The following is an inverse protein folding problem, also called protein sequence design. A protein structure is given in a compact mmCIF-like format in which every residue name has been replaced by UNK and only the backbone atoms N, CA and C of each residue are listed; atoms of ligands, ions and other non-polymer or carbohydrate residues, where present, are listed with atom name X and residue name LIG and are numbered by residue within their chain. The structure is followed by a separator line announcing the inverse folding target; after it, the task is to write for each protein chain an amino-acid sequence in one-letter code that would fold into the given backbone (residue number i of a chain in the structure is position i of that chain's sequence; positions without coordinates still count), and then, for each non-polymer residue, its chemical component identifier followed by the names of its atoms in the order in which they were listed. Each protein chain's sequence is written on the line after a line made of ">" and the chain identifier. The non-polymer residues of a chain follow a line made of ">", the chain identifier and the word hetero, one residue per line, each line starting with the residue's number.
data_IF_743912524603
#
_entry.id   IF_743912524603
#
_cell.length_a   1.000
_cell.length_b   1.000
_cell.length_c   1.000
_cell.angle_alpha   90.00
_cell.angle_beta   90.00
_cell.angle_gamma   90.00
#
_symmetry.space_group_name_H-M   'P 1'
#
loop_
_entity.id
_entity.type
_entity.pdbx_description
1 polymer ?
#
# COMPACT_ATOMS: atom_id res chain seq x y z
N UNK A 1 -15.26 10.42 -5.87
CA UNK A 1 -15.23 10.88 -4.89
C UNK A 1 -15.29 12.26 -4.75
N UNK A 2 -14.28 12.93 -5.09
CA UNK A 2 -14.52 14.38 -5.28
C UNK A 2 -15.49 15.16 -5.29
N UNK A 3 -16.43 14.32 -6.38
CA UNK A 3 -17.47 15.27 -6.47
C UNK A 3 -18.99 14.83 -6.11
N UNK A 4 -18.80 13.63 -4.69
CA UNK A 4 -19.78 13.48 -3.70
C UNK A 4 -20.33 14.01 -2.99
N UNK A 5 -21.17 14.73 -2.81
CA UNK A 5 -21.50 15.35 -1.50
C UNK A 5 -22.58 14.67 -0.29
N UNK A 6 -22.81 13.00 -0.73
CA UNK A 6 -23.74 12.60 0.34
C UNK A 6 -23.15 11.78 0.94
N UNK A 7 -23.23 11.39 2.18
CA UNK A 7 -22.77 10.64 3.45
C UNK A 7 -23.03 8.65 3.00
N UNK A 8 -22.36 8.21 3.55
CA UNK A 8 -22.82 6.68 3.53
C UNK A 8 -23.96 6.39 3.80
N UNK A 9 -24.77 6.74 4.95
CA UNK A 9 -26.12 6.76 5.00
C UNK A 9 -27.08 6.86 3.65
N UNK A 10 -26.66 7.60 2.85
CA UNK A 10 -27.46 7.62 1.92
C UNK A 10 -27.52 6.38 0.94
N UNK A 11 -26.72 5.53 1.54
CA UNK A 11 -27.14 4.11 0.76
C UNK A 11 -27.95 3.21 1.31
N UNK A 12 -28.68 3.77 2.15
CA UNK A 12 -29.82 3.04 3.02
C UNK A 12 -31.23 2.69 2.66
N UNK A 13 -31.23 4.39 1.67
CA UNK A 13 -32.74 4.28 1.42
C UNK A 13 -32.37 2.91 0.20
N UNK A 14 -31.58 2.97 -0.53
CA UNK A 14 -31.65 1.73 -1.24
C UNK A 14 -31.40 0.08 -0.60
N UNK A 15 -32.03 0.18 0.52
CA UNK A 15 -31.12 -0.96 1.25
C UNK A 15 -29.73 -1.12 1.44
N UNK A 16 -29.05 -0.75 0.90
CA UNK A 16 -27.52 -1.06 0.58
C UNK A 16 -27.18 -0.61 2.17
N UNK A 17 -25.90 -1.65 3.33
CA UNK A 17 -25.30 -1.23 4.47
C UNK A 17 -24.06 -0.36 3.86
N UNK A 18 -23.79 -0.67 2.93
CA UNK A 18 -21.96 -0.45 2.70
C UNK A 18 -21.04 -0.90 3.38
N UNK A 19 -21.65 -1.45 4.67
CA UNK A 19 -20.58 -2.88 5.60
C UNK A 19 -20.04 -3.62 4.74
N UNK A 20 -21.00 -4.29 3.49
CA UNK A 20 -20.41 -5.55 2.15
C UNK A 20 -19.84 -4.46 1.39
N UNK A 21 -18.62 -4.95 0.57
CA UNK A 21 -18.66 -4.26 -0.40
C UNK A 21 -19.26 -4.43 -1.58
N UNK A 22 -19.65 -3.98 -2.53
CA UNK A 22 -20.77 -3.72 -3.46
C UNK A 22 -20.33 -3.98 -4.87
N UNK A 23 -20.42 -4.76 -5.61
CA UNK A 23 -20.21 -4.63 -7.42
C UNK A 23 -21.28 -3.84 -8.15
N UNK A 24 -20.51 -2.68 -8.83
CA UNK A 24 -21.84 -1.95 -9.61
C UNK A 24 -22.14 -2.17 -10.95
N UNK A 25 -22.93 -2.79 -11.53
CA UNK A 25 -23.78 -3.39 -13.02
C UNK A 25 -24.50 -2.36 -13.45
N UNK A 26 -24.09 -1.51 -14.24
CA UNK A 26 -24.91 -0.44 -15.29
C UNK A 26 -25.32 -1.41 -16.41
N UNK A 27 -26.87 -1.27 -16.42
CA UNK A 27 -27.62 -1.88 -17.76
C UNK A 27 -28.35 -0.62 -18.49
N UNK A 28 -28.15 -0.39 -19.48
CA UNK A 28 -28.31 0.67 -20.82
C UNK A 28 -29.56 0.28 -21.40
N UNK A 29 -29.61 -1.36 -21.86
CA UNK A 29 -30.28 -1.35 -22.83
C UNK A 29 -30.67 -2.97 -22.49
N UNK A 30 -31.51 -3.64 -23.52
CA UNK A 30 -31.72 -4.88 -23.85
C UNK A 30 -30.63 -5.90 -23.76
N UNK A 31 -29.45 -5.89 -24.63
CA UNK A 31 -28.38 -5.83 -24.59
C UNK A 31 -27.71 -6.38 -23.87
N UNK A 32 -27.83 -5.41 -22.69
CA UNK A 32 -26.74 -5.50 -21.29
C UNK A 32 -27.58 -6.53 -20.60
N UNK A 33 -28.60 -6.69 -20.67
CA UNK A 33 -29.63 -7.64 -19.51
C UNK A 33 -28.87 -9.23 -19.41
N UNK A 34 -27.99 -9.61 -20.76
CA UNK A 34 -27.42 -10.93 -19.93
C UNK A 34 -26.05 -10.37 -19.05
N UNK A 35 -25.49 -9.23 -19.00
CA UNK A 35 -24.94 -8.96 -17.53
C UNK A 35 -25.42 -8.98 -16.19
N UNK A 36 -26.70 -9.03 -16.34
CA UNK A 36 -27.07 -9.02 -14.65
C UNK A 36 -26.95 -10.51 -14.90
N UNK A 37 -27.17 -12.16 -14.92
CA UNK A 37 -27.05 -12.78 -14.92
C UNK A 37 -25.41 -13.38 -14.87
N UNK A 38 -24.90 -12.16 -15.69
CA UNK A 38 -23.35 -12.46 -15.00
C UNK A 38 -22.78 -12.25 -13.66
N UNK A 39 -23.80 -10.88 -13.43
CA UNK A 39 -23.59 -10.77 -11.73
C UNK A 39 -23.79 -11.45 -10.98
N UNK A 40 -25.32 -11.67 -11.20
CA UNK A 40 -25.63 -13.12 -10.07
C UNK A 40 -24.77 -14.28 -9.67
N UNK A 41 -24.23 -14.64 -11.15
CA UNK A 41 -23.41 -15.91 -10.95
C UNK A 41 -22.29 -15.72 -10.71
N UNK A 42 -21.91 -14.01 -10.22
CA UNK A 42 -19.91 -13.54 -9.52
C UNK A 42 -20.83 -13.62 -8.01
N UNK A 43 -21.60 -12.89 -7.72
CA UNK A 43 -22.38 -13.03 -6.70
C UNK A 43 -22.50 -13.88 -5.87
N UNK A 44 -22.90 -15.40 -6.78
CA UNK A 44 -22.93 -16.60 -6.06
C UNK A 44 -21.64 -17.33 -5.64
N UNK A 45 -20.88 -17.29 -6.63
CA UNK A 45 -19.51 -17.17 -6.56
C UNK A 45 -18.99 -16.77 -5.22
N UNK A 46 -18.77 -15.97 -5.00
CA UNK A 46 -18.18 -14.97 -3.82
C UNK A 46 -18.40 -15.41 -2.56
N UNK A 47 -20.18 -15.81 -2.71
CA UNK A 47 -20.75 -15.75 -1.37
C UNK A 47 -20.62 -17.29 -0.90
N UNK A 48 -20.60 -18.48 -1.72
CA UNK A 48 -20.37 -19.32 -1.71
C UNK A 48 -18.88 -20.12 -1.39
N UNK A 49 -17.96 -18.98 -1.33
CA UNK A 49 -16.87 -19.11 -1.23
C UNK A 49 -16.53 -18.55 0.45
N UNK A 50 -17.60 -18.18 1.03
CA UNK A 50 -17.38 -17.27 2.19
C UNK A 50 -17.03 -15.79 2.03
N UNK A 51 -16.92 -14.98 0.97
CA UNK A 51 -16.27 -14.01 0.85
C UNK A 51 -17.88 -12.93 0.54
N UNK A 52 -18.39 -11.92 1.20
CA UNK A 52 -19.44 -11.43 1.40
C UNK A 52 -19.54 -9.98 0.38
N UNK A 53 -20.38 -10.21 -0.54
CA UNK A 53 -20.19 -9.19 -1.57
C UNK A 53 -21.89 -8.90 -2.37
N UNK A 54 -22.18 -8.02 -2.18
CA UNK A 54 -23.13 -7.02 -2.88
C UNK A 54 -22.71 -6.63 -4.30
N UNK A 55 -24.18 -7.06 -4.89
CA UNK A 55 -24.07 -6.52 -6.20
C UNK A 55 -25.41 -5.66 -6.39
N UNK A 56 -25.35 -4.69 -6.98
CA UNK A 56 -26.25 -3.34 -7.46
C UNK A 56 -26.29 -3.29 -8.75
N UNK A 57 -27.35 -3.74 -9.56
CA UNK A 57 -27.80 -3.64 -10.62
C UNK A 57 -28.66 -2.09 -10.80
N UNK A 58 -28.10 -1.13 -11.41
CA UNK A 58 -28.57 0.14 -11.86
C UNK A 58 -29.04 -0.04 -13.76
N UNK A 59 -30.35 0.15 -13.27
CA UNK A 59 -30.90 0.08 -14.69
C UNK A 59 -31.42 1.32 -15.28
N UNK A 60 -30.79 1.79 -16.35
CA UNK A 60 -30.71 3.27 -17.38
C UNK A 60 -31.98 2.87 -18.09
N UNK A 61 -32.54 2.60 -18.50
CA UNK A 61 -33.72 2.34 -19.52
C UNK A 61 -33.62 4.13 -20.31
N UNK A 62 -33.39 3.86 -21.48
CA UNK A 62 -34.13 5.26 -22.14
C UNK A 62 -35.59 5.46 -22.26
N UNK A 63 -35.97 6.92 -22.38
CA UNK A 63 -37.37 7.38 -22.22
C UNK A 63 -38.19 6.68 -21.44
N UNK A 64 -38.05 5.93 -20.25
CA UNK A 64 -38.69 5.96 -19.49
C UNK A 64 -39.08 4.31 -18.74
N UNK A 65 -38.39 3.54 -19.85
CA UNK A 65 -38.27 1.91 -20.34
C UNK A 65 -37.57 1.35 -18.85
N UNK A 66 -36.92 1.82 -17.92
CA UNK A 66 -35.84 1.42 -16.98
C UNK A 66 -36.35 0.39 -15.84
N UNK A 67 -37.82 0.90 -15.82
CA UNK A 67 -38.93 -0.24 -15.18
C UNK A 67 -38.98 -1.62 -15.63
N UNK A 68 -39.25 -1.39 -17.10
CA UNK A 68 -39.07 -3.00 -17.53
C UNK A 68 -37.57 -3.64 -17.22
N UNK A 69 -36.58 -3.35 -17.91
CA UNK A 69 -35.02 -3.43 -17.80
C UNK A 69 -34.96 -4.08 -16.02
N UNK A 70 -35.23 -3.20 -15.08
CA UNK A 70 -35.44 -3.72 -13.80
C UNK A 70 -36.31 -4.84 -13.25
N UNK A 71 -37.40 -4.89 -14.07
CA UNK A 71 -38.00 -5.92 -13.91
C UNK A 71 -37.22 -7.62 -14.59
N UNK A 72 -37.15 -7.88 -15.45
CA UNK A 72 -36.38 -8.46 -16.12
C UNK A 72 -34.89 -8.89 -15.43
N UNK A 73 -34.09 -7.66 -15.16
CA UNK A 73 -32.69 -7.90 -14.31
C UNK A 73 -33.16 -8.80 -12.73
N UNK A 74 -34.00 -8.17 -12.07
CA UNK A 74 -34.79 -9.38 -10.91
C UNK A 74 -35.04 -10.78 -11.34
N UNK A 75 -35.55 -11.00 -12.71
CA UNK A 75 -35.90 -12.19 -13.12
C UNK A 75 -34.86 -12.95 -13.16
N UNK A 76 -33.92 -12.49 -13.96
CA UNK A 76 -32.72 -12.85 -14.31
C UNK A 76 -31.44 -13.19 -13.27
N UNK A 77 -32.07 -12.38 -12.17
CA UNK A 77 -30.96 -12.62 -10.88
C UNK A 77 -31.84 -13.81 -9.38
N UNK A 78 -32.82 -14.05 -9.89
CA UNK A 78 -33.74 -14.35 -8.97
C UNK A 78 -32.97 -16.26 -8.05
N UNK A 79 -32.76 -16.48 -9.60
CA UNK A 79 -32.04 -18.04 -9.01
C UNK A 79 -30.82 -17.82 -8.30
N UNK A 80 -30.02 -17.11 -7.99
CA UNK A 80 -28.79 -16.72 -7.18
C UNK A 80 -29.18 -15.76 -5.92
N UNK A 81 -30.54 -15.18 -5.81
CA UNK A 81 -30.89 -14.71 -4.75
C UNK A 81 -31.51 -15.66 -3.65
N UNK A 82 -31.83 -16.70 -4.00
CA UNK A 82 -32.63 -17.82 -3.27
C UNK A 82 -31.57 -18.90 -2.43
N UNK A 83 -31.76 -19.17 -1.48
CA UNK A 83 -30.59 -20.36 -0.77
C UNK A 83 -29.79 -20.21 -0.10
N UNK A 84 -29.12 -18.98 0.10
CA UNK A 84 -27.82 -18.84 0.38
C UNK A 84 -27.95 -18.06 1.99
N UNK A 85 -27.09 -18.84 2.75
CA UNK A 85 -26.89 -18.20 4.00
C UNK A 85 -25.54 -17.09 4.25
N UNK A 86 -25.24 -16.76 3.25
CA UNK A 86 -24.29 -15.72 2.97
C UNK A 86 -24.85 -13.94 3.56
N UNK A 87 -24.12 -13.56 3.96
CA UNK A 87 -24.15 -11.67 3.99
C UNK A 87 -24.71 -11.23 3.16
N UNK A 88 -23.87 -11.21 1.74
CA UNK A 88 -24.00 -10.08 0.71
C UNK A 88 -25.67 -10.41 0.37
N UNK A 89 -26.52 -9.34 -0.90
CA UNK A 89 -27.38 -9.38 -1.48
C UNK A 89 -27.21 -8.71 -2.55
N UNK A 90 -28.52 -8.97 -3.76
CA UNK A 90 -28.51 -8.64 -5.21
C UNK A 90 -29.24 -7.01 -4.86
N UNK A 91 -29.63 -6.21 -5.39
CA UNK A 91 -30.30 -4.67 -5.46
C UNK A 91 -30.43 -4.65 -6.84
N UNK A 92 -31.63 -4.01 -6.93
CA UNK A 92 -31.66 -3.56 -8.50
C UNK A 92 -32.42 -2.50 -8.27
N UNK A 93 -32.41 -1.68 -8.67
CA UNK A 93 -32.25 0.10 -8.92
C UNK A 93 -32.77 0.42 -10.15
N UNK A 94 -34.12 1.14 -10.15
CA UNK A 94 -34.47 2.05 -11.56
C UNK A 94 -33.73 2.92 -11.12
N UNK A 95 -33.24 3.23 -12.31
CA UNK A 95 -32.24 4.80 -12.90
C UNK A 95 -33.21 6.05 -12.71
N UNK A 96 -34.34 6.00 -13.59
CA UNK A 96 -35.29 7.15 -13.29
C UNK A 96 -35.51 7.53 -11.66
N UNK A 97 -35.20 6.64 -10.83
CA UNK A 97 -35.88 7.24 -9.48
C UNK A 97 -34.87 7.70 -8.79
N UNK A 98 -33.60 7.75 -9.32
CA UNK A 98 -32.53 8.31 -8.50
C UNK A 98 -31.63 9.68 -8.87
N UNK A 99 -31.47 9.93 -8.18
CA UNK A 99 -31.05 11.47 -8.67
C UNK A 99 -29.33 11.73 -8.87
N UNK A 100 -28.99 12.43 -9.71
CA UNK A 100 -27.59 13.28 -9.93
C UNK A 100 -26.58 12.62 -8.83
N UNK A 101 -26.99 13.27 -7.23
CA UNK A 101 -25.97 12.96 -6.24
C UNK A 101 -26.16 11.70 -5.81
N UNK A 102 -27.21 10.84 -5.67
CA UNK A 102 -27.20 9.62 -5.58
C UNK A 102 -26.50 8.42 -6.42
N UNK A 103 -26.40 9.04 -7.56
CA UNK A 103 -25.58 8.07 -8.65
C UNK A 103 -24.42 8.27 -8.21
N UNK A 104 -23.46 9.49 -8.13
CA UNK A 104 -22.36 9.82 -7.63
C UNK A 104 -21.90 9.12 -6.14
N UNK A 105 -23.04 8.56 -5.77
CA UNK A 105 -22.71 7.91 -4.03
C UNK A 105 -22.64 6.58 -4.32
N UNK A 106 -23.50 6.09 -5.46
CA UNK A 106 -23.52 4.76 -5.79
C UNK A 106 -21.76 4.33 -6.40
N UNK A 107 -21.37 5.52 -7.35
CA UNK A 107 -19.85 5.33 -7.94
C UNK A 107 -18.58 5.46 -6.71
N UNK A 108 -19.34 5.95 -5.76
CA UNK A 108 -18.42 6.22 -4.99
C UNK A 108 -17.97 5.47 -3.69
N UNK A 109 -19.02 4.81 -3.65
CA UNK A 109 -18.72 3.81 -2.46
C UNK A 109 -18.57 2.37 -3.20
N UNK A 110 -19.35 2.23 -4.37
CA UNK A 110 -18.76 0.88 -4.91
C UNK A 110 -17.50 0.26 -4.89
N UNK A 111 -16.96 -0.61 -4.74
CA UNK A 111 -16.19 -1.53 -4.87
C UNK A 111 -15.20 -1.79 -6.31
N UNK A 112 -16.52 -1.99 -7.18
CA UNK A 112 -15.85 -1.97 -8.59
C UNK A 112 -17.10 -1.78 -9.28
N UNK A 113 -17.25 -1.26 -11.10
CA UNK A 113 -17.91 -1.33 -11.42
C UNK A 113 -17.41 -2.12 -12.65
N UNK A 114 -18.77 -3.03 -13.10
CA UNK A 114 -18.57 -3.99 -14.44
C UNK A 114 -19.30 -3.48 -15.28
N UNK A 115 -18.54 -3.03 -16.35
CA UNK A 115 -18.54 -2.39 -17.27
C UNK A 115 -19.11 -3.36 -18.46
N UNK A 116 -18.44 -2.38 -20.11
CA UNK A 116 -18.99 -3.78 -20.94
C UNK A 116 -18.52 -5.01 -20.71
N UNK A 117 -19.04 -5.59 -20.50
CA UNK A 117 -19.06 -6.93 -20.39
C UNK A 117 -19.21 -7.50 -21.70
N UNK A 118 -19.55 -7.34 -22.86
CA UNK A 118 -19.78 -8.09 -24.09
C UNK A 118 -18.10 -7.98 -24.93
N UNK A 119 -17.26 -7.12 -23.95
CA UNK A 119 -15.42 -7.18 -24.72
C UNK A 119 -15.16 -8.16 -23.38
N UNK A 120 -15.66 -9.56 -22.76
CA UNK A 120 -15.17 -9.80 -21.35
C UNK A 120 -14.61 -9.60 -20.34
N UNK A 121 -14.89 -9.86 -19.30
CA UNK A 121 -14.12 -9.30 -17.97
C UNK A 121 -12.65 -9.58 -17.73
N UNK A 122 -12.27 -10.66 -18.66
CA UNK A 122 -10.56 -10.74 -18.86
C UNK A 122 -10.26 -9.30 -19.58
N UNK A 123 -10.83 -8.94 -20.51
CA UNK A 123 -9.85 -7.56 -21.27
C UNK A 123 -10.09 -6.45 -20.20
N UNK A 124 -11.24 -6.87 -19.07
CA UNK A 124 -11.14 -5.48 -18.28
C UNK A 124 -9.70 -5.53 -16.55
N UNK A 125 -10.06 -7.14 -16.50
CA UNK A 125 -9.14 -7.39 -15.53
C UNK A 125 -7.55 -7.64 -16.35
N UNK A 126 -7.73 -7.43 -17.35
CA UNK A 126 -5.87 -7.69 -17.98
C UNK A 126 -5.49 -6.33 -18.85
N UNK A 127 -6.64 -5.26 -18.80
CA UNK A 127 -5.42 -4.03 -18.56
C UNK A 127 -4.91 -3.55 -17.15
N UNK A 128 -5.11 -4.11 -16.29
CA UNK A 128 -4.45 -3.89 -14.93
C UNK A 128 -3.04 -4.54 -14.89
N UNK A 129 -2.55 -5.60 -15.59
CA UNK A 129 -1.91 -6.53 -15.49
C UNK A 129 -1.06 -6.64 -16.93
N UNK A 130 -0.70 -5.72 -17.64
CA UNK A 130 0.63 -5.79 -18.38
C UNK A 130 1.91 -6.13 -17.09
N UNK A 131 1.98 -7.31 -17.29
CA UNK A 131 3.56 -7.68 -16.77
C UNK A 131 4.71 -7.61 -17.31
N UNK A 132 4.73 -5.98 -17.04
CA UNK A 132 6.09 -5.31 -17.65
C UNK A 132 7.45 -5.89 -17.44
N UNK A 133 8.06 -6.93 -17.30
CA UNK A 133 9.12 -7.48 -17.48
C UNK A 133 10.21 -6.62 -17.12
N UNK A 134 10.72 -5.72 -16.19
CA UNK A 134 11.63 -5.22 -16.21
C UNK A 134 12.94 -5.72 -15.90
N UNK A 135 13.83 -5.80 -16.99
CA UNK A 135 15.29 -6.56 -16.40
C UNK A 135 16.15 -5.53 -16.14
N UNK A 136 16.41 -5.88 -14.79
CA UNK A 136 16.99 -5.49 -13.91
C UNK A 136 18.20 -5.41 -14.72
N UNK A 137 19.57 -4.84 -14.49
CA UNK A 137 20.61 -4.51 -14.93
C UNK A 137 21.21 -5.60 -13.70
N UNK A 138 22.71 -5.89 -13.98
CA UNK A 138 23.48 -6.82 -13.20
C UNK A 138 24.19 -5.99 -12.22
N UNK A 139 23.92 -5.83 -10.21
CA UNK A 139 24.55 -4.91 -9.85
C UNK A 139 26.41 -5.09 -9.86
N UNK A 140 27.29 -4.32 -9.56
CA UNK A 140 28.11 -4.17 -9.15
C UNK A 140 28.49 -4.59 -8.12
N UNK A 141 29.60 -5.39 -7.85
CA UNK A 141 30.21 -6.37 -7.09
C UNK A 141 30.36 -5.33 -5.51
N UNK A 142 30.13 -5.76 -4.36
CA UNK A 142 30.05 -5.16 -3.22
C UNK A 142 30.93 -5.74 -1.88
N UNK A 143 31.47 -5.17 -0.96
CA UNK A 143 32.10 -6.43 -0.32
C UNK A 143 31.06 -6.78 0.86
N UNK A 144 31.34 -8.00 1.08
CA UNK A 144 30.25 -8.95 2.38
C UNK A 144 30.32 -8.50 3.73
N UNK A 145 28.98 -8.14 4.47
CA UNK A 145 29.52 -7.45 5.49
C UNK A 145 30.00 -8.21 6.86
N UNK A 146 30.70 -7.98 7.70
CA UNK A 146 31.97 -8.51 8.66
C UNK A 146 30.65 -9.30 9.53
N UNK A 147 30.98 -10.09 10.22
CA UNK A 147 30.48 -11.15 10.76
C UNK A 147 31.31 -10.61 12.56
N UNK A 148 30.68 -10.55 13.43
CA UNK A 148 30.43 -10.73 15.12
C UNK A 148 30.84 -12.14 15.38
N UNK A 149 31.53 -12.05 16.75
CA UNK A 149 31.47 -13.03 17.80
C UNK A 149 29.90 -12.69 18.50
N UNK A 150 28.95 -13.81 18.47
CA UNK A 150 27.82 -13.46 19.55
C UNK A 150 27.68 -14.17 20.47
N UNK A 151 27.34 -13.74 21.15
CA UNK A 151 27.12 -14.85 22.61
C UNK A 151 25.36 -15.27 22.43
N UNK A 152 25.40 -16.54 22.52
CA UNK A 152 23.96 -17.29 22.52
C UNK A 152 23.18 -17.34 21.32
N UNK A 153 24.28 -17.44 20.31
CA UNK A 153 24.01 -17.43 18.80
C UNK A 153 23.39 -18.78 18.94
N UNK A 154 21.92 -18.37 17.91
CA UNK A 154 21.28 -19.66 17.59
C UNK A 154 20.68 -20.26 16.38
N UNK A 155 21.60 -20.00 15.41
CA UNK A 155 22.08 -20.04 13.86
C UNK A 155 21.65 -18.88 13.15
N UNK A 156 20.86 -17.70 13.77
CA UNK A 156 20.19 -16.80 12.49
C UNK A 156 21.04 -15.69 13.92
N UNK A 157 21.25 -15.47 14.82
CA UNK A 157 21.53 -14.53 15.74
C UNK A 157 21.71 -14.58 17.21
N UNK A 158 21.92 -13.41 18.01
CA UNK A 158 22.37 -13.44 19.03
C UNK A 158 22.94 -12.37 19.99
N UNK A 159 23.54 -12.16 20.33
CA UNK A 159 24.02 -10.86 21.61
C UNK A 159 25.38 -10.24 21.32
N UNK A 160 25.55 -9.09 20.77
CA UNK A 160 26.88 -8.91 20.43
C UNK A 160 27.54 -8.36 22.10
N UNK A 161 28.17 -8.84 22.59
CA UNK A 161 28.65 -8.54 24.19
C UNK A 161 29.30 -7.22 24.94
N UNK A 162 29.41 -6.36 23.38
CA UNK A 162 29.96 -4.85 23.90
C UNK A 162 29.07 -4.36 23.93
N UNK A 163 27.78 -3.92 22.82
CA UNK A 163 26.50 -3.01 22.86
C UNK A 163 25.36 -3.88 23.64
N UNK A 164 25.29 -5.14 23.58
CA UNK A 164 23.61 -5.80 24.01
C UNK A 164 22.77 -5.73 22.93
N UNK A 165 22.87 -5.33 21.86
CA UNK A 165 22.14 -5.45 20.56
C UNK A 165 21.69 -6.79 20.69
N UNK A 166 20.74 -7.37 19.89
CA UNK A 166 20.61 -8.57 19.16
C UNK A 166 20.94 -8.72 18.21
N UNK A 167 21.80 -9.21 17.61
CA UNK A 167 22.26 -9.07 15.79
C UNK A 167 21.49 -10.20 15.17
N UNK A 168 21.19 -9.55 13.96
CA UNK A 168 20.73 -10.80 13.40
C UNK A 168 21.88 -10.89 11.86
N UNK A 169 21.86 -11.75 11.23
CA UNK A 169 23.12 -12.07 10.53
C UNK A 169 22.32 -12.83 9.00
N UNK A 170 21.78 -12.59 8.28
CA UNK A 170 21.41 -13.43 6.65
C UNK A 170 21.84 -13.32 6.17
N UNK A 171 22.38 -14.44 5.62
CA UNK A 171 22.86 -14.63 4.37
C UNK A 171 22.15 -14.56 3.16
N UNK A 172 22.71 -14.58 2.07
CA UNK A 172 21.61 -14.92 0.50
C UNK A 172 21.06 -16.10 0.78
N UNK A 173 19.74 -16.06 0.55
CA UNK A 173 18.80 -17.12 0.50
C UNK A 173 18.47 -17.52 2.33
N UNK A 174 19.24 -17.24 3.19
CA UNK A 174 18.31 -17.57 4.71
C UNK A 174 17.34 -16.26 4.86
N UNK A 175 16.33 -17.04 5.89
CA UNK A 175 15.04 -16.05 6.44
C UNK A 175 15.38 -16.66 7.83
N UNK A 176 14.68 -15.60 8.92
CA UNK A 176 14.28 -15.82 10.25
C UNK A 176 13.17 -16.77 9.93
N UNK A 177 12.94 -17.89 10.83
CA UNK A 177 11.61 -18.74 11.17
C UNK A 177 10.37 -18.11 11.27
N UNK A 178 10.22 -16.81 11.88
CA UNK A 178 9.12 -15.73 11.61
C UNK A 178 9.94 -14.46 12.11
N UNK A 179 9.43 -13.79 11.54
CA UNK A 179 9.08 -12.09 12.07
C UNK A 179 9.99 -12.02 13.13
N UNK A 180 11.16 -11.72 13.87
CA UNK A 180 11.97 -11.08 14.89
C UNK A 180 11.89 -9.40 14.52
N UNK A 181 11.14 -8.80 15.47
CA UNK A 181 10.47 -7.57 15.69
C UNK A 181 11.20 -6.89 17.27
N UNK A 182 11.74 -5.61 16.56
CA UNK A 182 11.84 -4.14 17.91
C UNK A 182 10.52 -3.66 18.06
N UNK A 183 9.91 -3.44 19.23
CA UNK A 183 8.91 -2.28 19.21
C UNK A 183 9.84 -1.10 19.71
N UNK A 184 9.49 0.10 18.91
CA UNK A 184 10.32 1.20 19.26
C UNK A 184 8.69 1.95 19.75
N UNK A 185 9.17 3.30 20.85
CA UNK A 185 7.73 3.84 21.04
C UNK A 185 8.02 4.96 22.19
N UNK A 186 7.27 5.75 22.33
CA UNK A 186 7.09 6.82 23.16
C UNK A 186 5.82 6.68 23.93
N UNK A 187 5.36 7.62 24.65
CA UNK A 187 4.46 7.46 25.35
C UNK A 187 2.67 7.70 24.62
N UNK A 188 3.31 8.47 23.20
CA UNK A 188 2.43 8.97 22.07
C UNK A 188 1.54 8.15 21.04
N UNK A 189 3.36 7.25 20.95
CA UNK A 189 4.09 7.28 19.39
C UNK A 189 4.58 5.86 19.05
N UNK A 190 4.26 4.99 18.22
CA UNK A 190 5.17 3.67 18.43
C UNK A 190 4.65 3.13 16.92
N UNK A 191 5.93 2.18 16.63
CA UNK A 191 6.27 1.42 15.56
C UNK A 191 6.94 0.17 15.88
N UNK A 192 6.26 -0.93 15.23
CA UNK A 192 7.08 -2.60 15.00
C UNK A 192 7.81 -2.49 14.11
N UNK A 193 9.29 -2.87 14.30
CA UNK A 193 9.87 -2.79 12.99
C UNK A 193 10.38 -4.56 13.36
N UNK A 194 10.35 -5.46 11.65
CA UNK A 194 11.33 -6.57 12.14
C UNK A 194 12.40 -6.34 10.99
N UNK A 195 13.09 -7.44 10.80
CA UNK A 195 14.29 -7.58 10.62
C UNK A 195 14.27 -7.49 9.04
N UNK A 196 13.35 -7.93 8.64
CA UNK A 196 12.98 -7.29 7.12
C UNK A 196 13.11 -6.41 6.72
N UNK A 197 12.75 -5.30 7.98
CA UNK A 197 11.85 -3.87 7.63
C UNK A 197 10.23 -4.02 7.13
N UNK A 198 9.28 -5.10 7.61
CA UNK A 198 8.10 -5.25 7.67
C UNK A 198 7.81 -4.37 9.21
N UNK A 199 6.27 -4.49 9.17
CA UNK A 199 5.96 -3.79 11.08
C UNK A 199 4.90 -2.54 10.13
N UNK A 200 4.76 -1.75 11.23
CA UNK A 200 3.58 -1.06 10.95
C UNK A 200 3.58 0.14 12.34
N UNK A 201 3.75 1.61 12.06
CA UNK A 201 3.32 2.33 12.61
C UNK A 201 2.01 3.09 13.35
N UNK A 202 1.65 3.67 14.48
CA UNK A 202 0.71 4.10 15.25
C UNK A 202 0.96 5.35 16.18
N UNK A 203 -0.21 6.27 15.98
CA UNK A 203 -0.09 7.45 16.78
C UNK A 203 -1.20 6.79 18.01
N UNK A 204 -0.88 7.27 19.34
CA UNK A 204 -1.97 7.16 20.25
C UNK A 204 -2.43 6.02 20.81
N UNK A 205 -3.14 5.35 19.74
CA UNK A 205 -3.70 3.91 19.64
C UNK A 205 -3.23 2.69 18.80
N UNK A 206 -2.77 2.14 19.01
CA UNK A 206 -2.05 0.88 17.88
C UNK A 206 -3.30 0.17 17.57
N UNK A 207 -4.10 0.02 18.05
CA UNK A 207 -5.52 -0.47 17.12
C UNK A 207 -6.49 0.44 16.39
N UNK A 208 -6.88 1.54 16.99
CA UNK A 208 -7.69 2.55 16.65
C UNK A 208 -7.03 3.34 15.47
N UNK A 209 -6.18 3.81 15.40
CA UNK A 209 -5.30 4.74 14.73
C UNK A 209 -3.68 4.49 14.36
N UNK A 210 -3.82 3.48 13.42
CA UNK A 210 -2.54 2.80 12.85
C UNK A 210 -2.59 4.01 11.40
N UNK A 211 -1.02 4.33 11.28
CA UNK A 211 -0.66 5.47 10.34
C UNK A 211 -0.19 4.30 9.47
N UNK A 212 0.37 2.92 9.54
CA UNK A 212 0.24 2.28 8.00
C UNK A 212 -0.21 0.85 8.53
N UNK A 213 -0.78 0.02 7.52
CA UNK A 213 -1.51 -1.14 7.57
C UNK A 213 -0.91 -2.43 8.69
N UNK A 214 -1.18 -3.04 9.37
CA UNK A 214 -0.99 -4.26 10.48
C UNK A 214 -1.65 -5.31 9.72
N UNK A 215 -0.97 -6.53 9.08
CA UNK A 215 -1.49 -7.48 8.70
C UNK A 215 -1.16 -8.72 9.82
N UNK A 216 0.24 -8.58 10.35
CA UNK A 216 -0.14 -9.74 11.69
C UNK A 216 0.60 -10.98 10.42
N UNK A 217 1.17 -10.99 9.68
CA UNK A 217 1.49 -11.86 8.66
C UNK A 217 2.62 -12.77 8.52
N UNK A 218 2.92 -13.61 9.56
CA UNK A 218 4.01 -14.15 10.13
C UNK A 218 4.92 -14.79 8.85
N UNK A 219 3.96 -15.01 7.58
CA UNK A 219 5.38 -15.66 6.49
C UNK A 219 5.30 -14.51 5.60
N UNK A 220 4.40 -14.23 5.38
CA UNK A 220 4.39 -12.80 3.96
C UNK A 220 5.26 -11.32 4.33
N UNK A 221 5.38 -11.45 5.93
CA UNK A 221 6.18 -9.89 6.75
C UNK A 221 5.60 -8.88 5.53
N UNK A 222 4.93 -8.32 5.11
CA UNK A 222 4.35 -7.11 4.13
C UNK A 222 5.20 -5.86 4.83
N UNK A 223 6.24 -5.09 3.71
CA UNK A 223 6.57 -3.92 4.54
C UNK A 223 5.44 -2.90 3.74
N UNK A 224 4.50 -1.91 4.34
CA UNK A 224 4.05 -1.17 4.07
C UNK A 224 4.80 0.45 4.14
N UNK A 225 6.13 0.39 4.32
CA UNK A 225 6.72 1.66 4.43
C UNK A 225 8.12 1.01 4.07
N UNK A 226 9.03 1.85 2.80
CA UNK A 226 10.20 0.92 2.02
C UNK A 226 10.53 2.31 1.95
N UNK A 227 12.06 1.87 1.82
CA UNK A 227 13.16 2.56 0.95
C UNK A 227 13.74 2.30 -0.38
N UNK A 228 13.99 2.60 -1.32
CA UNK A 228 14.12 2.40 -2.68
C UNK A 228 15.29 2.97 -2.72
N UNK A 229 16.59 2.52 -3.02
CA UNK A 229 17.55 3.32 -3.68
C UNK A 229 17.80 2.84 -5.28
N UNK A 230 17.59 3.44 -6.19
CA UNK A 230 18.01 3.72 -7.51
C UNK A 230 19.14 4.23 -8.30
N UNK A 231 19.99 3.55 -8.38
CA UNK A 231 21.43 4.09 -9.41
C UNK A 231 20.63 4.57 -10.46
N UNK A 232 20.74 6.11 -10.63
CA UNK A 232 20.17 6.74 -12.00
C UNK A 232 20.93 6.34 -13.25
N UNK A 233 22.38 6.08 -13.12
CA UNK A 233 23.07 5.79 -14.46
C UNK A 233 22.96 4.58 -15.35
N UNK A 234 22.22 3.12 -14.47
CA UNK A 234 22.67 1.85 -14.38
C UNK A 234 21.10 1.40 -14.75
N UNK A 235 20.12 2.17 -13.66
CA UNK A 235 18.52 1.88 -13.57
C UNK A 235 18.47 0.55 -12.29
N UNK A 236 19.91 0.07 -11.83
CA UNK A 236 19.50 -0.80 -10.48
C UNK A 236 18.57 -0.57 -9.75
N UNK A 237 17.78 -1.28 -8.79
CA UNK A 237 17.42 -0.93 -7.51
C UNK A 237 17.55 -1.45 -6.56
N UNK A 238 18.02 -1.04 -5.48
CA UNK A 238 17.53 -2.15 -4.15
C UNK A 238 17.21 -1.32 -2.96
N UNK A 239 17.35 -2.25 -2.17
CA UNK A 239 16.17 -1.42 -0.44
C UNK A 239 17.60 -1.80 0.64
N UNK A 240 18.33 -0.81 1.87
CA UNK A 240 18.48 -0.81 2.69
C UNK A 240 18.17 -1.79 3.69
N UNK A 241 16.69 -2.59 3.56
CA UNK A 241 16.03 -3.29 4.29
C UNK A 241 16.19 -4.68 3.21
N UNK A 242 15.78 -5.75 3.94
CA UNK A 242 15.41 -6.93 3.44
C UNK A 242 14.28 -7.46 2.38
N UNK A 243 12.71 -6.92 3.35
CA UNK A 243 11.66 -6.68 2.44
C UNK A 243 11.66 -4.91 1.65
N UNK A 244 10.85 -5.28 0.54
CA UNK A 244 9.96 -6.05 -0.06
C UNK A 244 11.00 -6.43 -0.89
N UNK A 245 12.25 -6.37 -1.82
CA UNK A 245 12.92 -6.57 -2.94
C UNK A 245 14.18 -7.52 -3.02
N UNK A 246 15.32 -7.44 -1.89
CA UNK A 246 16.25 -8.19 -2.20
C UNK A 246 16.57 -9.68 -0.87
N UNK A 247 15.30 -10.52 -1.23
CA UNK A 247 14.95 -11.35 -0.37
C UNK A 247 16.67 -12.31 -0.34
N UNK A 248 17.54 -12.13 -1.20
CA UNK A 248 18.09 -13.00 -1.96
C UNK A 248 20.00 -12.53 -1.57
N UNK A 249 20.04 -11.88 -0.74
CA UNK A 249 20.99 -11.19 -0.02
C UNK A 249 22.04 -10.96 1.13
N UNK A 250 22.99 -11.05 1.64
CA UNK A 250 23.31 -10.69 2.88
C UNK A 250 22.58 -9.11 3.79
N UNK A 251 21.83 -9.76 5.05
CA UNK A 251 21.53 -8.38 5.48
C UNK A 251 22.33 -8.80 7.05
N UNK A 252 22.29 -7.38 7.44
CA UNK A 252 22.62 -7.63 9.40
C UNK A 252 21.76 -6.41 9.90
N UNK A 253 20.82 -6.98 10.95
CA UNK A 253 19.88 -5.88 11.53
C UNK A 253 20.13 -6.08 13.18
N UNK A 254 20.83 -4.93 13.67
CA UNK A 254 21.01 -4.76 15.28
C UNK A 254 19.51 -4.31 15.85
N UNK A 255 19.08 -4.58 16.81
CA UNK A 255 17.74 -4.88 17.53
C UNK A 255 18.76 -3.90 18.86
N UNK A 256 18.62 -2.28 19.18
CA UNK A 256 19.05 -1.78 20.04
C UNK A 256 17.77 -1.69 21.14
N UNK A 257 18.02 -1.27 22.36
CA UNK A 257 17.18 -0.98 23.17
C UNK A 257 16.37 0.70 22.53
N UNK A 258 15.17 0.89 22.13
CA UNK A 258 14.79 2.78 21.61
C UNK A 258 15.19 2.66 19.95
N UNK A 259 15.87 1.81 19.33
CA UNK A 259 16.28 1.75 18.31
C UNK A 259 16.39 0.08 17.59
N UNK A 260 16.27 0.42 15.56
CA UNK A 260 16.55 -0.89 15.05
C UNK A 260 17.72 -0.34 13.81
N UNK A 261 18.63 -0.98 13.46
CA UNK A 261 19.87 -1.13 12.55
C UNK A 261 19.80 -1.95 11.39
N UNK A 262 19.81 -1.44 9.96
CA UNK A 262 20.12 -1.99 9.11
C UNK A 262 21.03 -2.16 8.46
N UNK A 263 22.00 -2.84 8.33
CA UNK A 263 23.18 -2.91 7.10
C UNK A 263 23.23 -3.60 5.99
N UNK A 264 23.23 -3.30 4.88
CA UNK A 264 23.47 -3.92 3.83
C UNK A 264 24.13 -3.38 2.78
N UNK A 265 25.19 -4.06 1.59
CA UNK A 265 26.03 -3.48 0.88
C UNK A 265 25.85 -4.67 -0.57
N UNK A 266 25.58 -3.24 -1.58
CA UNK A 266 24.72 -3.59 -2.66
C UNK A 266 24.81 -2.43 -3.78
N UNK A 267 25.44 -3.12 -4.95
CA UNK A 267 25.50 -2.26 -5.77
C UNK A 267 27.11 -1.20 -5.78
N UNK A 268 27.89 -1.36 -5.47
CA UNK A 268 28.97 -0.45 -5.11
C UNK A 268 28.76 0.21 -3.83
N UNK A 269 27.34 0.57 -3.29
CA UNK A 269 26.76 0.96 -2.15
C UNK A 269 27.24 -0.13 -0.80
N UNK A 270 27.23 0.66 0.38
CA UNK A 270 27.17 1.13 1.53
C UNK A 270 26.04 1.43 2.44
N UNK A 271 25.27 0.79 2.99
CA UNK A 271 23.96 1.86 3.45
C UNK A 271 24.06 1.31 5.28
N UNK A 272 23.34 1.93 6.10
CA UNK A 272 23.01 1.49 7.43
C UNK A 272 22.24 2.65 7.32
N UNK A 273 21.06 1.81 8.07
CA UNK A 273 19.55 2.60 8.19
C UNK A 273 19.31 2.33 9.65
N UNK A 274 19.17 3.45 10.29
CA UNK A 274 18.71 3.42 11.73
C UNK A 274 17.26 3.81 11.54
N UNK A 275 16.54 3.18 12.17
CA UNK A 275 14.81 4.01 12.66
C UNK A 275 14.91 3.91 14.32
N UNK A 276 13.97 4.92 14.56
CA UNK A 276 13.93 4.71 16.11
C UNK A 276 12.27 6.32 16.05
N UNK A 277 12.16 6.36 17.47
CA UNK A 277 11.16 6.94 17.51
C UNK A 277 11.67 8.15 18.44
N UNK A 278 11.53 9.61 17.98
CA UNK A 278 12.04 10.38 19.09
C UNK A 278 11.37 10.04 20.36
N UNK A 279 11.82 10.92 21.53
CA UNK A 279 11.75 10.38 22.80
C UNK A 279 10.74 11.12 23.48
N UNK A 280 10.51 12.66 23.23
CA UNK A 280 9.06 13.62 23.13
C UNK A 280 8.36 14.38 22.09
N UNK A 281 8.54 13.39 20.84
CA UNK A 281 7.58 14.05 20.09
C UNK A 281 7.26 12.69 19.22
N UNK A 282 5.52 12.61 18.52
CA UNK A 282 5.11 11.67 17.87
C UNK A 282 5.86 11.47 16.33
N UNK A 283 6.88 11.01 16.73
CA UNK A 283 8.22 11.34 15.27
C UNK A 283 8.91 10.08 15.30
N UNK A 284 8.23 9.22 13.79
CA UNK A 284 9.43 8.04 13.45
C UNK A 284 10.57 8.48 12.46
N UNK A 285 11.70 8.34 12.76
CA UNK A 285 13.34 8.57 11.91
C UNK A 285 13.85 7.65 11.06
N UNK A 286 13.82 7.33 10.24
CA UNK A 286 14.39 6.68 9.07
C UNK A 286 15.98 7.27 8.71
N UNK A 287 16.95 7.31 9.35
CA UNK A 287 18.19 7.73 9.28
C UNK A 287 19.10 6.59 8.93
N UNK A 288 19.16 7.23 7.29
CA UNK A 288 19.88 6.76 6.13
C UNK A 288 21.46 7.15 5.91
N UNK A 289 22.29 6.28 6.39
CA UNK A 289 23.99 6.86 5.69
C UNK A 289 24.09 6.07 4.90
N UNK A 290 24.79 6.68 3.70
CA UNK A 290 25.05 5.95 2.21
C UNK A 290 26.52 6.21 2.11
N UNK A 291 27.28 5.19 1.69
CA UNK A 291 28.62 5.44 1.37
C UNK A 291 28.74 4.71 -0.41
N UNK A 292 29.30 5.82 -1.40
CA UNK A 292 29.67 5.14 -2.64
C UNK A 292 31.02 4.48 -2.29
N UNK A 293 31.04 3.26 -2.79
CA UNK A 293 32.43 2.39 -2.85
C UNK A 293 33.28 2.17 -4.00
N UNK A 294 32.32 2.85 -5.40
CA UNK A 294 32.56 2.83 -6.60
C UNK A 294 33.61 3.89 -6.59
N UNK A 295 34.56 3.02 -7.22
CA UNK A 295 36.29 4.59 -7.95
C UNK A 295 35.29 5.49 -8.38
N UNK A 296 34.44 5.49 -9.19
CA UNK A 296 33.88 6.68 -9.81
C UNK A 296 32.58 7.51 -9.25
N UNK A 297 32.03 8.36 -9.52
CA UNK A 297 30.84 9.34 -9.12
C UNK A 297 29.66 8.47 -9.52
N UNK A 298 28.91 8.32 -8.31
CA UNK A 298 27.65 7.82 -8.24
C UNK A 298 26.21 9.21 -8.04
N UNK A 299 25.30 9.06 -9.04
CA UNK A 299 23.84 9.57 -8.55
C UNK A 299 22.84 9.04 -8.28
N UNK A 300 22.78 8.83 -7.55
CA UNK A 300 21.09 7.95 -7.14
C UNK A 300 20.18 8.81 -6.32
N UNK A 301 18.99 8.20 -6.59
CA UNK A 301 18.05 8.59 -6.35
C UNK A 301 16.91 7.32 -5.06
N UNK A 302 16.75 8.12 -3.89
CA UNK A 302 16.23 7.52 -3.02
C UNK A 302 14.80 7.71 -2.96
N UNK A 303 14.32 6.76 -2.89
CA UNK A 303 12.90 6.72 -2.49
C UNK A 303 12.08 6.27 -1.65
N UNK A 304 11.34 7.01 -0.41
CA UNK A 304 10.59 6.70 0.96
C UNK A 304 9.25 6.77 0.08
N UNK A 305 8.56 5.39 0.51
CA UNK A 305 7.37 5.12 0.50
C UNK A 305 6.67 4.47 1.50
N UNK A 306 5.49 5.09 1.73
CA UNK A 306 4.59 4.43 2.75
C UNK A 306 2.89 4.84 2.20
N UNK A 307 2.01 2.88 2.79
CA UNK A 307 0.90 3.57 2.65
C UNK A 307 -0.05 3.92 3.84
N UNK A 308 -0.55 4.93 4.10
CA UNK A 308 -1.47 5.54 5.05
C UNK A 308 -3.03 5.11 5.10
N UNK A 309 -3.03 4.58 6.37
CA UNK A 309 -3.93 4.08 6.93
C UNK A 309 -5.41 5.12 7.52
N UNK A 310 -4.61 5.56 8.56
CA UNK A 310 -4.80 6.33 9.28
C UNK A 310 -6.00 6.08 10.09
N UNK A 311 -6.59 4.97 10.69
CA UNK A 311 -7.52 3.95 11.13
C UNK A 311 -7.26 2.68 11.55
N UNK A 312 -8.23 2.00 11.90
CA UNK A 312 -8.32 1.04 12.06
C UNK A 312 -7.93 -0.34 11.50
N UNK A 313 -8.94 -0.13 10.15
CA UNK A 313 -8.41 -1.35 9.12
C UNK A 313 -7.77 -0.64 8.01
N UNK A 314 -6.97 -1.23 6.80
CA UNK A 314 -6.57 -1.71 5.38
C UNK A 314 -7.45 -0.81 4.60
N UNK A 315 -8.72 -0.91 5.21
CA UNK A 315 -10.16 -0.34 4.03
C UNK A 315 -9.82 1.30 4.35
N UNK A 316 -9.75 2.05 5.39
CA UNK A 316 -9.62 2.97 5.75
C UNK A 316 -8.87 3.71 5.11
N UNK A 317 -7.66 3.32 4.55
CA UNK A 317 -7.52 4.26 3.16
C UNK A 317 -7.82 5.41 2.75
N UNK A 318 -9.34 4.43 2.12
CA UNK A 318 -10.05 4.96 0.80
C UNK A 318 -10.23 6.44 1.87
N UNK A 319 -10.42 6.49 2.85
CA UNK A 319 -10.27 7.77 3.56
C UNK A 319 -10.00 9.01 3.58
N UNK A 320 -8.31 8.68 3.42
CA UNK A 320 -7.13 9.40 3.05
C UNK A 320 -7.43 10.46 2.12
N UNK A 321 -7.25 11.73 2.81
CA UNK A 321 -6.50 12.67 1.87
C UNK A 321 -5.26 13.01 1.86
N UNK A 322 -4.39 13.63 0.53
CA UNK A 322 -3.48 13.87 0.75
C UNK A 322 -3.10 15.00 0.42
N UNK A 323 -2.21 16.16 0.30
CA UNK A 323 -1.59 16.76 0.33
C UNK A 323 -0.20 17.94 0.34
N UNK A 324 0.35 18.26 -0.60
CA UNK A 324 2.01 18.95 -0.90
C UNK A 324 1.77 20.38 -0.02
N UNK A 325 2.80 20.41 0.82
CA UNK A 325 3.00 22.06 1.30
C UNK A 325 4.68 22.06 1.63
N UNK A 326 5.52 23.00 1.12
CA UNK A 326 6.82 23.62 1.28
C UNK A 326 7.97 21.79 1.88
N UNK A 327 7.58 20.99 0.82
CA UNK A 327 8.49 20.45 1.13
C UNK A 327 8.12 19.02 1.78
N UNK A 328 6.38 19.21 2.45
CA UNK A 328 6.59 18.11 3.28
C UNK A 328 4.97 17.75 2.67
N UNK A 329 4.78 16.30 2.75
CA UNK A 329 3.82 15.31 2.30
C UNK A 329 3.02 14.99 3.93
N UNK A 330 1.57 15.91 3.71
CA UNK A 330 0.69 15.99 4.40
C UNK A 330 -0.23 14.39 4.78
N UNK A 331 -1.04 13.51 5.20
CA UNK A 331 -2.25 13.08 5.08
C UNK A 331 -3.38 12.74 6.43
N UNK A 332 -4.40 13.09 6.12
CA UNK A 332 -5.67 13.47 6.75
C UNK A 332 -6.96 12.40 7.03
N UNK A 333 -7.60 12.02 7.60
CA UNK A 333 -8.13 10.93 7.48
C UNK A 333 -9.55 11.62 8.23
N UNK A 334 -10.27 12.51 7.75
CA UNK A 334 -11.74 13.15 8.59
C UNK A 334 -12.45 12.37 8.78
N UNK A 335 -12.21 11.28 8.71
CA UNK A 335 -13.77 10.04 8.52
C UNK A 335 -13.31 9.59 9.59
N UNK A 336 -12.09 9.14 10.49
CA UNK A 336 -11.66 8.72 11.75
C UNK A 336 -12.40 9.55 12.76
N UNK A 337 -13.68 9.62 12.99
CA UNK A 337 -13.99 9.89 14.98
C UNK A 337 -13.86 10.78 15.41
N UNK A 338 -12.88 9.73 16.09
CA UNK A 338 -12.02 9.34 17.29
C UNK A 338 -10.73 10.61 17.18
N UNK A 339 -9.94 10.19 16.09
CA UNK A 339 -9.02 10.94 15.41
C UNK A 339 -8.70 11.97 14.30
N UNK A 340 -10.05 12.56 13.80
CA UNK A 340 -10.12 13.81 13.07
C UNK A 340 -9.28 14.85 13.59
N UNK A 341 -9.00 15.81 12.96
CA UNK A 341 -7.99 16.95 13.28
C UNK A 341 -6.32 16.34 13.84
N UNK A 342 -6.35 15.05 13.48
CA UNK A 342 -4.36 14.92 13.58
C UNK A 342 -4.44 14.62 12.06
N UNK A 343 -3.09 14.94 11.85
CA UNK A 343 -2.39 15.14 10.26
C UNK A 343 -1.39 14.22 10.81
N UNK A 344 -1.17 13.05 9.83
CA UNK A 344 0.29 12.27 9.76
C UNK A 344 1.25 13.42 8.44
N UNK A 345 2.51 13.17 8.34
CA UNK A 345 2.95 14.06 7.62
C UNK A 345 4.41 12.82 7.32
N UNK A 346 5.00 12.85 5.65
CA UNK A 346 6.30 12.63 5.82
C UNK A 346 7.21 13.76 4.99
N UNK A 347 8.87 13.93 5.47
CA UNK A 347 9.49 15.13 5.31
C UNK A 347 11.07 14.34 4.76
N UNK A 348 11.91 14.88 4.50
CA UNK A 348 13.11 14.64 4.60
C UNK A 348 14.05 15.48 4.57
N UNK A 349 15.57 15.76 5.11
CA UNK A 349 16.22 16.54 5.51
C UNK A 349 17.07 16.81 4.23
N UNK A 350 17.11 16.36 3.18
CA UNK A 350 17.24 16.94 2.05
C UNK A 350 16.58 17.45 0.85
N UNK A 351 16.41 18.11 -0.07
CA UNK A 351 15.33 18.61 -0.70
C UNK A 351 14.76 18.02 -1.56
N UNK A 352 13.69 17.54 -1.33
CA UNK A 352 12.68 16.65 -2.20
C UNK A 352 12.73 17.28 -3.55
N UNK A 353 13.29 15.90 -4.73
CA UNK A 353 12.66 16.35 -5.98
C UNK A 353 11.79 16.21 -6.88
N UNK A 354 10.59 15.16 -6.37
CA UNK A 354 9.39 14.93 -6.70
C UNK A 354 8.86 14.05 -5.58
N UNK A 355 7.66 14.18 -5.60
CA UNK A 355 6.91 13.19 -4.61
C UNK A 355 5.24 12.31 -5.40
N UNK A 356 4.72 12.14 -4.64
CA UNK A 356 3.47 11.57 -5.17
C UNK A 356 2.53 10.72 -4.14
N UNK A 357 1.30 11.09 -4.27
CA UNK A 357 0.19 10.22 -3.56
C UNK A 357 -0.58 9.31 -4.45
N UNK A 358 -0.21 9.14 -5.78
CA UNK A 358 -1.07 8.57 -6.72
C UNK A 358 -0.37 7.06 -6.64
N UNK A 359 -1.96 6.51 -5.97
CA UNK A 359 -1.91 4.93 -5.78
C UNK A 359 -1.23 4.09 -7.07
N UNK A 360 -1.98 4.56 -7.96
CA UNK A 360 -2.11 3.79 -9.79
C UNK A 360 -0.50 3.78 -10.13
N UNK A 361 0.01 4.95 -9.75
CA UNK A 361 1.46 5.10 -10.07
C UNK A 361 2.01 3.87 -9.59
N UNK A 362 1.92 3.70 -8.16
CA UNK A 362 2.56 2.34 -7.72
C UNK A 362 1.84 1.02 -7.72
N UNK A 363 0.66 1.20 -8.32
CA UNK A 363 0.31 -0.16 -8.40
C UNK A 363 0.76 -1.01 -9.43
N UNK A 364 1.39 -0.07 -10.52
CA UNK A 364 2.26 -1.55 -11.67
C UNK A 364 3.33 -1.95 -10.70
N UNK A 365 3.76 -2.98 -10.62
CA UNK A 365 5.07 -3.32 -10.26
C UNK A 365 5.61 -4.64 -10.68
N UNK A 366 6.83 -4.34 -11.20
CA UNK A 366 7.79 -6.10 -11.32
C UNK A 366 8.68 -6.27 -10.42
N UNK A 367 8.46 -7.51 -10.27
CA UNK A 367 9.18 -7.92 -8.85
C UNK A 367 9.08 -7.20 -7.54
N UNK A 368 7.97 -6.82 -7.31
CA UNK A 368 7.95 -6.21 -6.01
C UNK A 368 8.13 -4.67 -6.47
N UNK A 369 8.52 -3.97 -7.13
CA UNK A 369 8.93 -2.77 -7.15
C UNK A 369 8.19 -2.18 -8.31
N UNK A 370 7.71 -0.75 -7.52
CA UNK A 370 6.74 -0.10 -8.43
C UNK A 370 7.39 0.21 -9.43
N UNK A 371 6.83 0.76 -10.82
CA UNK A 371 7.37 0.82 -11.95
C UNK A 371 7.55 2.42 -11.95
N UNK A 372 6.91 3.24 -11.21
CA UNK A 372 7.28 4.96 -10.86
C UNK A 372 8.64 4.74 -10.10
N UNK A 373 9.03 3.95 -9.14
CA UNK A 373 10.18 3.54 -9.16
C UNK A 373 11.56 4.07 -10.26
N UNK A 374 11.26 3.18 -10.86
CA UNK A 374 11.98 2.95 -11.98
C UNK A 374 12.19 3.85 -13.71
N UNK A 375 10.83 5.29 -13.04
CA UNK A 375 11.08 6.09 -13.69
C UNK A 375 12.12 7.27 -12.96
N UNK A 376 12.17 8.10 -13.51
CA UNK A 376 13.53 9.20 -13.18
C UNK A 376 12.62 10.10 -12.21
N UNK A 377 11.39 10.39 -12.01
CA UNK A 377 10.66 11.55 -11.15
C UNK A 377 9.77 11.10 -10.87
N UNK A 378 8.97 11.15 -10.16
CA UNK A 378 7.52 11.09 -9.11
C UNK A 378 6.29 11.78 -10.27
N UNK A 379 5.18 11.95 -9.95
CA UNK A 379 4.66 12.80 -10.66
C UNK A 379 3.84 13.75 -9.97
N UNK A 380 4.41 14.26 -8.73
CA UNK A 380 3.96 15.09 -8.37
C UNK A 380 2.68 16.21 -8.22
N UNK A 381 1.73 14.38 -8.10
CA UNK A 381 -0.07 14.17 -7.62
C UNK A 381 -0.33 14.26 -6.56
N UNK A 382 -1.43 14.87 -5.83
CA UNK A 382 -1.57 14.35 -4.65
C UNK A 382 -3.45 14.26 -4.75
N UNK A 383 -3.28 12.67 -4.24
CA UNK A 383 -4.81 11.65 -4.08
C UNK A 383 -5.81 12.17 -2.97
N UNK A 384 -6.85 11.73 -2.97
CA UNK A 384 -8.05 11.91 -1.94
C UNK A 384 -8.91 10.43 -2.17
N UNK A 385 -9.13 9.82 -1.34
CA UNK A 385 -10.26 8.58 -1.22
C UNK A 385 -9.82 7.71 -1.64
N UNK A 386 -8.75 7.43 -2.56
CA UNK A 386 -8.55 6.13 -3.88
C UNK A 386 -7.26 5.55 -3.11
N UNK A 387 -7.06 5.12 -1.69
CA UNK A 387 -6.10 4.29 -0.94
C UNK A 387 -4.80 5.12 -1.25
N UNK A 388 -4.22 6.41 -0.83
CA UNK A 388 -3.49 6.85 -1.34
C UNK A 388 -1.92 6.17 -0.91
N UNK A 389 -0.64 6.56 -1.61
CA UNK A 389 0.12 6.43 -1.38
C UNK A 389 1.27 7.63 -0.74
N UNK A 390 2.44 7.40 0.30
CA UNK A 390 2.74 8.58 0.97
C UNK A 390 4.36 8.59 -0.14
N UNK A 391 4.71 9.53 -0.78
CA UNK A 391 6.08 8.85 -1.60
C UNK A 391 7.20 10.37 -1.91
N UNK A 392 8.12 10.12 -1.53
CA UNK A 392 9.20 11.25 -1.55
C UNK A 392 10.44 10.15 -2.32
N UNK A 393 10.45 11.27 -3.31
CA UNK A 393 11.69 11.29 -4.11
C UNK A 393 13.01 12.18 -3.62
N UNK A 394 14.49 11.57 -3.55
CA UNK A 394 15.40 13.11 -3.07
C UNK A 394 16.64 11.95 -4.11
N UNK A 395 17.33 13.27 -4.73
CA UNK A 395 18.53 12.56 -5.60
C UNK A 395 19.58 13.07 -5.16
N UNK A 396 20.88 12.51 -4.52
CA UNK A 396 21.86 12.61 -4.56
C UNK A 396 23.19 12.38 -5.53
N UNK A 397 24.29 12.86 -5.59
CA UNK A 397 25.19 12.74 -6.06
C UNK A 397 26.50 12.43 -5.03
N UNK A 398 27.41 11.20 -5.23
CA UNK A 398 27.85 10.82 -4.14
C UNK A 398 29.60 10.56 -5.16
N UNK A 399 30.78 11.46 -5.06
CA UNK A 399 31.85 11.40 -4.73
C UNK A 399 32.22 9.74 -4.62
N UNK A 400 33.42 9.36 -5.36
CA UNK A 400 34.28 8.02 -4.96
C UNK A 400 34.46 8.66 -3.59
N UNK A 401 33.93 7.47 -2.71
CA UNK A 401 34.54 7.06 -0.80
C UNK A 401 33.60 7.78 -0.62
N UNK A 402 32.72 9.11 -0.93
CA UNK A 402 31.93 9.63 -0.34
C UNK A 402 30.79 9.45 0.33
N UNK A 403 30.31 9.69 2.07
CA UNK A 403 28.98 9.26 2.79
C UNK A 403 28.73 10.43 2.99
N UNK A 404 27.11 9.84 2.81
CA UNK A 404 26.08 11.37 2.95
C UNK A 404 25.28 10.44 3.85
N UNK A 405 24.36 11.38 4.69
CA UNK A 405 23.44 10.98 5.16
C UNK A 405 22.08 12.12 5.41
N UNK A 406 20.58 11.18 5.14
CA UNK A 406 19.73 11.75 5.54
C UNK A 406 18.91 10.85 6.67
N UNK A 407 17.33 11.78 6.15
CA UNK A 407 16.20 11.33 7.13
C UNK A 407 15.13 11.29 6.83
#
# INVERSE_FOLDING_TARGET
>A
IRENELPKSGLWRFGISGDIPFLLAVIKNEDMLPHAGWAGKLYHYYNEKGFPLDVVLLCEGEHGYSGGLAQEARERTEQYSTGHAGAGRIFVLEGASISVAERKLLYTWCAGVLGDIGNGLEKQFTQAGRNIVYSMPAPKPSQPLARDELLYFNGYGGFDPMSQEYVISLKEGESTPMPWSNILANEQFGTIVTESGGGFTYSRNSALNKLTPWSNDAVGDPAFERILIRDTQSGYVFSPTRAPYNQNKDYMVRHGIGYSRFYHNENAVNTELCVFVLPDAPVKVSWLTVTNTDGATRELAFTYMLYPVLGQKAEDARFVATRWDDGVLYAENVCNAEFSGLTAFAACSEPVSSYTSDAEDFRAQSKGVPLSVLRNDLNDKTEAGASPVMALQVKLCLKAGETKRLA
#
